data_IF_240931879805
#
_entry.id   IF_240931879805
#
_cell.length_a   1.000
_cell.length_b   1.000
_cell.length_c   1.000
_cell.angle_alpha   90.00
_cell.angle_beta   90.00
_cell.angle_gamma   90.00
#
_symmetry.space_group_name_H-M   'P 1'
#
loop_
_entity.id
_entity.type
_entity.pdbx_description
1 polymer ?
#
# COMPACT_ATOMS: atom_id res chain seq x y z
N UNK A 1 -6.05 -20.69 -15.63
CA UNK A 1 -5.64 -19.32 -16.33
C UNK A 1 -7.09 -18.67 -16.24
N UNK A 2 -6.80 -17.40 -15.56
CA UNK A 2 -7.77 -16.34 -15.62
C UNK A 2 -8.55 -15.88 -17.03
N UNK A 3 -10.08 -15.76 -16.92
CA UNK A 3 -10.34 -15.39 -17.97
C UNK A 3 -10.06 -14.02 -18.15
N UNK A 4 -11.09 -13.29 -19.43
CA UNK A 4 -10.93 -11.88 -20.02
C UNK A 4 -11.45 -11.23 -19.19
N UNK A 5 -12.58 -11.71 -18.46
CA UNK A 5 -13.67 -11.12 -17.47
C UNK A 5 -12.40 -10.91 -15.93
N UNK A 6 -12.16 -11.87 -15.37
CA UNK A 6 -11.22 -11.68 -14.51
C UNK A 6 -10.08 -10.98 -14.36
N UNK A 7 -9.30 -10.98 -15.82
CA UNK A 7 -8.24 -10.10 -15.82
C UNK A 7 -8.90 -8.48 -15.80
N UNK A 8 -9.97 -8.28 -16.40
CA UNK A 8 -10.05 -7.00 -16.57
C UNK A 8 -10.76 -6.47 -15.11
N UNK A 9 -11.31 -7.37 -14.10
CA UNK A 9 -12.08 -7.38 -12.88
C UNK A 9 -10.67 -6.52 -11.75
N UNK A 10 -9.66 -7.59 -12.10
CA UNK A 10 -8.45 -7.56 -11.32
C UNK A 10 -7.53 -6.42 -11.57
N UNK A 11 -7.52 -5.97 -13.04
CA UNK A 11 -7.25 -4.84 -13.41
C UNK A 11 -7.76 -3.75 -12.57
N UNK A 12 -9.30 -3.57 -13.08
CA UNK A 12 -10.26 -2.41 -12.07
C UNK A 12 -9.87 -2.16 -10.73
N UNK A 13 -9.68 -3.20 -10.16
CA UNK A 13 -9.66 -3.52 -8.33
C UNK A 13 -8.23 -2.84 -8.57
N UNK A 14 -7.18 -3.36 -8.54
CA UNK A 14 -6.07 -3.01 -8.85
C UNK A 14 -5.74 -1.29 -8.97
N UNK A 15 -6.41 -0.80 -10.31
CA UNK A 15 -6.03 0.88 -10.35
C UNK A 15 -6.90 1.31 -9.21
N UNK A 16 -7.92 1.15 -8.60
CA UNK A 16 -9.17 1.51 -7.97
C UNK A 16 -8.35 2.05 -6.72
N UNK A 17 -7.76 0.60 -5.81
CA UNK A 17 -6.91 0.28 -4.91
C UNK A 17 -5.40 1.61 -4.76
N UNK A 18 -4.60 1.54 -6.24
CA UNK A 18 -3.74 2.48 -6.37
C UNK A 18 -4.10 3.83 -6.21
N UNK A 19 -5.04 4.26 -6.68
CA UNK A 19 -5.54 5.76 -6.69
C UNK A 19 -6.14 6.14 -5.22
N UNK A 20 -6.73 5.11 -4.35
CA UNK A 20 -7.05 5.06 -3.13
C UNK A 20 -6.11 5.57 -2.26
N UNK A 21 -4.84 4.68 -2.07
CA UNK A 21 -3.43 4.74 -1.75
C UNK A 21 -2.94 5.64 -1.97
N UNK A 22 -3.16 6.60 -3.13
CA UNK A 22 -2.59 7.67 -3.60
C UNK A 22 -3.11 9.35 -3.09
N UNK A 23 -4.42 8.93 -3.41
CA UNK A 23 -5.56 10.08 -2.14
C UNK A 23 -4.82 10.24 -0.47
N UNK A 24 -5.27 8.99 -0.26
CA UNK A 24 -4.90 8.74 1.21
C UNK A 24 -3.76 9.08 2.32
N UNK A 25 -2.00 8.91 1.17
CA UNK A 25 -1.08 9.80 1.32
C UNK A 25 -0.70 11.11 1.14
N UNK A 26 -1.32 11.44 -0.18
CA UNK A 26 -1.84 12.94 -0.12
C UNK A 26 -2.53 13.69 0.70
N UNK A 27 -3.64 13.00 1.51
CA UNK A 27 -4.30 13.80 2.19
C UNK A 27 -3.83 13.62 3.73
N UNK A 28 -2.65 13.21 3.66
CA UNK A 28 -2.62 12.31 5.27
C UNK A 28 -2.69 11.56 5.83
N UNK A 29 -3.91 10.86 5.29
CA UNK A 29 -4.78 9.67 6.02
C UNK A 29 -3.56 8.36 6.15
N UNK A 30 -2.72 8.23 6.85
CA UNK A 30 -1.53 7.56 6.67
C UNK A 30 -2.33 6.60 7.59
N UNK A 31 -3.52 6.11 8.70
CA UNK A 31 -3.82 5.00 9.04
C UNK A 31 -4.91 4.06 8.28
N UNK A 32 -5.32 4.80 7.14
CA UNK A 32 -5.69 3.88 5.63
C UNK A 32 -4.70 3.05 5.43
N UNK A 33 -3.54 4.15 5.04
CA UNK A 33 -2.47 3.59 4.37
C UNK A 33 -1.60 1.93 5.37
N UNK A 34 -1.24 2.25 6.27
CA UNK A 34 -0.64 1.52 7.64
C UNK A 34 -2.05 -0.11 7.47
N UNK A 35 -3.65 0.31 7.36
CA UNK A 35 -3.73 -0.41 7.23
C UNK A 35 -4.43 -1.66 6.19
N UNK A 36 -4.24 -0.69 5.02
CA UNK A 36 -4.24 -1.69 3.81
C UNK A 36 -2.75 -2.69 3.73
N UNK A 37 -1.29 -1.95 4.11
CA UNK A 37 0.09 -2.93 4.31
C UNK A 37 -0.48 -4.21 5.00
N UNK A 38 0.04 -5.34 4.18
CA UNK A 38 -0.12 -6.41 4.66
C UNK A 38 1.44 -6.58 5.79
N UNK A 39 0.89 -7.94 6.92
CA UNK A 39 1.87 -7.53 8.20
C UNK A 39 3.10 -8.50 7.64
N UNK A 40 3.85 -8.67 6.36
CA UNK A 40 5.07 -9.05 6.33
C UNK A 40 5.64 -8.09 4.82
N UNK A 41 4.99 -7.43 4.31
CA UNK A 41 4.84 -6.62 3.57
C UNK A 41 6.39 -5.80 3.21
N UNK A 42 7.06 -6.13 2.46
CA UNK A 42 8.04 -4.66 1.96
C UNK A 42 8.02 -3.40 1.36
N UNK A 43 8.24 -2.55 2.06
CA UNK A 43 8.06 -1.11 1.40
C UNK A 43 9.69 -0.29 0.68
N UNK A 44 9.85 -0.06 -0.17
CA UNK A 44 10.92 0.59 -0.83
C UNK A 44 10.72 1.86 -1.08
N UNK A 45 11.32 2.36 -0.48
CA UNK A 45 11.20 3.89 -0.25
C UNK A 45 12.47 4.63 -1.02
N UNK A 46 13.61 3.90 -1.10
CA UNK A 46 14.82 4.57 -1.58
C UNK A 46 15.84 2.95 -1.71
N UNK A 47 16.73 2.84 -2.68
CA UNK A 47 17.64 1.62 -2.33
C UNK A 47 18.29 1.36 -1.00
N UNK A 48 18.28 1.87 -0.58
CA UNK A 48 18.59 1.76 1.33
C UNK A 48 17.84 2.04 2.01
N UNK A 49 16.49 2.63 1.58
CA UNK A 49 15.89 2.49 2.87
C UNK A 49 14.32 1.74 2.19
N UNK A 50 14.34 0.69 3.72
CA UNK A 50 13.17 -0.22 3.24
C UNK A 50 12.42 -0.43 4.63
N UNK A 51 11.33 -0.50 4.23
CA UNK A 51 10.59 -1.26 5.51
C UNK A 51 10.15 -2.22 5.89
N UNK A 52 10.72 -3.33 6.58
CA UNK A 52 10.30 -4.73 7.15
C UNK A 52 8.53 -4.61 7.57
N UNK A 53 7.78 -4.84 7.12
CA UNK A 53 6.40 -5.49 7.70
C UNK A 53 5.90 -4.20 8.24
N UNK A 54 4.52 -4.11 8.39
CA UNK A 54 3.78 -3.49 9.15
C UNK A 54 4.28 -2.97 10.61
N UNK A 55 4.89 -3.68 11.69
CA UNK A 55 5.20 -3.14 13.07
C UNK A 55 6.04 -1.60 12.75
N UNK A 56 7.04 -2.02 11.84
CA UNK A 56 8.04 -0.92 11.48
C UNK A 56 7.42 -0.01 10.35
N UNK A 57 6.87 -0.10 9.60
CA UNK A 57 6.13 1.09 9.16
C UNK A 57 5.39 2.19 10.00
N UNK A 58 4.97 1.28 11.15
CA UNK A 58 4.26 2.20 12.52
C UNK A 58 4.43 2.64 12.76
N UNK A 59 5.90 2.43 13.48
CA UNK A 59 7.15 2.85 14.19
C UNK A 59 7.81 4.32 13.76
N UNK A 60 8.05 4.41 12.10
CA UNK A 60 8.33 5.40 11.18
C UNK A 60 7.26 6.46 11.59
N UNK A 61 5.92 6.23 11.43
CA UNK A 61 4.61 7.05 11.19
C UNK A 61 4.66 7.53 12.71
N UNK A 62 4.54 7.00 13.72
CA UNK A 62 4.36 7.06 15.23
C UNK A 62 5.34 8.45 15.56
N UNK A 63 6.70 8.41 14.98
CA UNK A 63 7.78 9.76 15.10
C UNK A 63 7.87 10.65 14.11
N UNK A 64 6.37 10.97 13.51
CA UNK A 64 6.67 12.35 13.05
C UNK A 64 5.28 13.08 13.30
#
# INVERSE_FOLDING_TARGET
MFSKLEVNLHSLLLTQLITDIDRAITDNKFNFFINFYTENGTLVITENLNISGKPELKSIYVNC
#
